data_IF_456099137150
#
_entry.id   IF_456099137150
#
_cell.length_a   1.000
_cell.length_b   1.000
_cell.length_c   1.000
_cell.angle_alpha   90.00
_cell.angle_beta   90.00
_cell.angle_gamma   90.00
#
_symmetry.space_group_name_H-M   'P 1'
#
loop_
_entity.id
_entity.type
_entity.pdbx_description
1 polymer ?
#
# COMPACT_ATOMS: atom_id res chain seq x y z
N UNK A 1 10.12 -8.62 8.82
CA UNK A 1 8.71 -7.63 8.98
C UNK A 1 8.04 -8.12 7.40
N UNK A 2 8.87 -7.42 6.35
CA UNK A 2 8.15 -7.59 4.50
C UNK A 2 7.41 -8.54 4.43
N UNK A 3 8.05 -9.85 4.81
CA UNK A 3 7.48 -11.48 4.35
C UNK A 3 6.14 -11.73 5.40
N UNK A 4 6.29 -10.79 6.43
CA UNK A 4 4.48 -11.21 7.21
C UNK A 4 3.76 -10.35 7.10
N UNK A 5 4.39 -8.89 6.66
CA UNK A 5 3.09 -8.51 6.27
C UNK A 5 1.96 -8.81 4.80
N UNK A 6 3.04 -9.22 3.84
CA UNK A 6 2.96 -9.98 2.62
C UNK A 6 1.84 -10.92 3.22
N UNK A 7 1.96 -11.72 3.80
CA UNK A 7 1.35 -13.39 3.94
C UNK A 7 -0.16 -12.99 4.67
N UNK A 8 0.43 -11.79 5.35
CA UNK A 8 -1.16 -11.51 6.82
C UNK A 8 -1.87 -10.83 6.25
N UNK A 9 -1.46 -9.87 5.16
CA UNK A 9 -2.50 -9.11 3.92
C UNK A 9 -3.19 -10.32 2.98
N UNK A 10 -2.22 -11.05 2.82
CA UNK A 10 -2.81 -12.07 1.53
C UNK A 10 -3.72 -12.75 2.17
N UNK A 11 -3.71 -13.51 3.43
CA UNK A 11 -4.71 -14.17 3.89
C UNK A 11 -6.07 -13.58 4.56
N UNK A 12 -5.54 -12.01 4.86
CA UNK A 12 -6.74 -11.23 5.83
C UNK A 12 -6.88 -9.64 5.04
N UNK A 13 -7.53 -9.89 3.71
CA UNK A 13 -7.62 -8.38 2.72
C UNK A 13 -8.72 -7.44 3.48
N UNK A 14 -9.42 -7.73 4.47
CA UNK A 14 -10.72 -7.28 4.39
C UNK A 14 -10.14 -5.37 5.52
N UNK A 15 -8.65 -5.31 5.95
CA UNK A 15 -7.97 -4.00 5.89
C UNK A 15 -8.59 -3.09 4.59
N UNK A 16 -7.78 -3.85 3.51
CA UNK A 16 -7.72 -3.23 2.22
C UNK A 16 -8.98 -3.21 1.16
N UNK A 17 -9.40 -3.90 1.72
CA UNK A 17 -11.20 -4.50 1.05
C UNK A 17 -11.82 -2.70 1.62
N UNK A 18 -11.85 -2.29 2.84
CA UNK A 18 -12.60 -1.55 3.50
C UNK A 18 -12.16 -0.10 2.91
N UNK A 19 -10.67 -0.12 2.21
CA UNK A 19 -10.70 1.13 1.35
C UNK A 19 -10.51 0.71 -0.14
N UNK A 20 -11.44 -0.11 -0.67
CA UNK A 20 -11.25 -0.52 -2.21
C UNK A 20 -10.13 -0.61 -2.90
N UNK A 21 -8.77 -1.41 -1.76
CA UNK A 21 -7.54 -1.39 -2.56
C UNK A 21 -6.97 -2.93 -2.63
N UNK A 22 -6.01 -3.12 -3.38
CA UNK A 22 -5.67 -4.50 -3.55
C UNK A 22 -4.20 -4.63 -3.33
N UNK A 23 -3.46 -5.24 -2.50
CA UNK A 23 -2.62 -5.06 -2.76
C UNK A 23 -1.61 -5.79 -3.78
N UNK A 24 -0.85 -5.10 -4.08
CA UNK A 24 0.12 -4.77 -5.06
C UNK A 24 1.59 -5.75 -5.20
N UNK A 25 2.32 -5.53 -3.98
CA UNK A 25 3.40 -5.74 -3.00
C UNK A 25 3.78 -5.23 -1.95
N UNK A 26 4.88 -6.26 -1.02
CA UNK A 26 5.55 -5.68 -0.20
C UNK A 26 6.82 -5.77 -0.58
N UNK A 27 7.80 -4.73 -0.26
CA UNK A 27 9.02 -4.94 -0.85
C UNK A 27 10.11 -4.43 0.61
N UNK A 28 11.76 -4.75 0.13
CA UNK A 28 12.56 -4.59 0.79
C UNK A 28 13.81 -4.78 0.54
N UNK A 29 14.34 -3.78 0.61
CA UNK A 29 15.45 -3.94 -0.23
C UNK A 29 16.95 -4.13 0.27
N UNK A 30 17.77 -4.62 0.39
CA UNK A 30 18.98 -5.09 1.47
C UNK A 30 19.71 -3.91 1.35
N UNK A 31 19.98 -2.69 0.77
CA UNK A 31 20.58 -1.53 0.89
C UNK A 31 19.75 -0.11 2.13
N UNK A 32 18.32 -0.50 1.37
CA UNK A 32 17.51 0.36 2.51
C UNK A 32 16.80 -0.54 4.06
N UNK A 33 17.30 -1.29 4.44
CA UNK A 33 17.13 -1.71 6.39
C UNK A 33 16.66 -1.23 7.00
N UNK A 34 16.06 0.21 6.93
CA UNK A 34 15.41 1.53 7.55
C UNK A 34 14.01 1.33 7.34
N UNK A 35 13.19 0.52 6.07
CA UNK A 35 12.35 0.90 5.88
C UNK A 35 11.59 -0.54 4.83
N UNK A 36 10.64 -0.32 4.33
CA UNK A 36 9.99 -1.25 3.56
C UNK A 36 8.99 0.31 2.69
N UNK A 37 8.55 -0.94 1.78
CA UNK A 37 7.70 -0.29 0.71
C UNK A 37 6.71 -1.15 0.79
N UNK A 38 5.13 -0.52 0.63
CA UNK A 38 3.95 -1.41 0.39
C UNK A 38 3.22 -0.71 -0.89
N UNK A 39 2.98 -1.75 -1.32
CA UNK A 39 2.42 -1.14 -3.04
C UNK A 39 1.16 -1.76 -3.01
N UNK A 40 -0.27 -0.49 -2.67
CA UNK A 40 -1.47 -0.71 -2.85
C UNK A 40 -2.12 -0.20 -4.41
N UNK A 41 -2.92 -0.59 -4.97
CA UNK A 41 -3.81 -0.59 -6.13
C UNK A 41 -5.11 -0.28 -5.99
N UNK A 42 -5.67 0.89 -6.64
CA UNK A 42 -6.85 1.29 -6.12
C UNK A 42 -7.43 1.73 -7.54
N UNK A 43 -9.21 1.30 -7.55
CA UNK A 43 -9.27 0.82 -7.39
C UNK A 43 -9.23 -0.87 -6.92
N UNK A 44 -9.74 -1.60 -6.03
CA UNK A 44 -9.11 -3.31 -6.18
C UNK A 44 -9.22 -4.24 -7.45
N UNK A 45 -10.13 -3.54 -8.25
CA UNK A 45 -10.04 -4.03 -9.79
C UNK A 45 -10.63 -3.23 -10.55
N UNK A 46 -9.29 -2.69 -11.03
CA UNK A 46 -9.75 -2.47 -12.74
C UNK A 46 -9.45 -3.22 -13.39
N UNK A 47 -10.82 -3.08 -14.57
CA UNK A 47 -10.53 -3.61 -15.97
C UNK A 47 -10.17 -3.14 -16.92
N UNK A 48 -9.30 -4.04 -17.73
CA UNK A 48 -8.54 -3.07 -18.58
C UNK A 48 -8.83 -1.32 -18.99
N UNK A 49 -9.98 -1.25 -19.29
CA UNK A 49 -10.35 0.02 -19.37
C UNK A 49 -10.49 1.24 -18.46
N UNK A 50 -10.60 0.86 -17.03
CA UNK A 50 -11.19 1.25 -15.98
C UNK A 50 -9.68 2.02 -15.51
N UNK A 51 -9.79 3.44 -14.94
CA UNK A 51 -8.94 4.12 -14.63
C UNK A 51 -8.40 3.84 -13.15
N UNK A 52 -7.38 3.30 -13.27
CA UNK A 52 -6.98 2.93 -11.62
C UNK A 52 -5.10 3.58 -11.48
N UNK A 53 -5.37 3.55 -10.48
CA UNK A 53 -3.43 4.49 -9.37
C UNK A 53 -3.06 2.84 -8.92
N UNK A 54 -1.50 3.30 -8.90
CA UNK A 54 -0.68 2.64 -7.86
C UNK A 54 -0.16 3.61 -6.87
N UNK A 55 -0.08 3.25 -5.29
CA UNK A 55 0.32 4.22 -4.06
C UNK A 55 1.52 3.36 -3.60
N UNK A 56 2.53 3.92 -2.91
CA UNK A 56 3.57 3.52 -2.12
C UNK A 56 3.57 4.04 -1.34
N UNK A 57 3.67 2.92 -0.07
CA UNK A 57 3.66 3.46 1.65
C UNK A 57 4.87 3.10 1.58
N UNK A 58 5.86 3.89 2.14
CA UNK A 58 6.92 4.00 3.13
C UNK A 58 7.04 3.53 4.39
N UNK A 59 7.12 2.62 5.14
CA UNK A 59 7.05 2.41 6.53
C UNK A 59 8.63 1.96 6.80
N UNK A 60 8.74 3.25 7.91
CA UNK A 60 10.12 2.83 8.87
C UNK A 60 9.92 1.60 9.31
N UNK A 61 11.24 0.60 9.28
CA UNK A 61 11.48 -0.87 10.17
C UNK A 61 12.59 -0.03 11.31
N UNK A 62 11.89 -0.38 12.47
CA UNK A 62 12.92 -0.23 13.93
C UNK A 62 13.61 -1.86 14.32
N UNK A 63 14.55 -1.86 14.96
CA UNK A 63 14.88 -2.51 15.14
C UNK A 63 14.38 -3.47 16.42
N UNK A 64 13.03 -3.26 16.33
CA UNK A 64 11.86 -3.78 17.43
C UNK A 64 11.60 -5.18 16.79
N UNK A 65 10.86 -5.59 17.46
CA UNK A 65 10.52 -7.17 16.82
C UNK A 65 9.48 -7.13 15.86
N UNK A 66 9.70 -7.86 14.39
CA UNK A 66 9.27 -7.65 13.21
C UNK A 66 7.29 -8.12 13.41
N UNK A 67 7.18 -8.76 14.74
CA UNK A 67 5.96 -9.24 14.19
C UNK A 67 5.11 -7.93 15.29
N UNK A 68 5.56 -7.64 15.76
CA UNK A 68 5.01 -6.60 16.86
C UNK A 68 4.71 -4.98 15.53
N UNK A 69 5.60 -4.75 14.48
CA UNK A 69 5.71 -4.05 13.65
C UNK A 69 4.60 -4.10 12.85
N UNK A 70 4.63 -5.46 12.30
CA UNK A 70 3.34 -6.17 11.42
C UNK A 70 2.22 -5.76 11.97
N UNK A 71 1.94 -5.97 13.17
CA UNK A 71 1.08 -5.72 13.71
C UNK A 71 0.32 -4.64 14.32
N UNK A 72 0.95 -3.49 14.09
CA UNK A 72 1.10 -2.09 14.31
C UNK A 72 0.52 -1.57 13.18
N UNK A 73 1.79 -1.83 12.08
CA UNK A 73 0.96 -1.11 10.76
C UNK A 73 -0.57 -1.48 9.87
N UNK A 74 -0.61 -3.34 10.34
CA UNK A 74 -2.24 -3.72 10.03
C UNK A 74 -3.23 -3.02 11.30
N UNK A 75 -3.23 -2.48 12.42
CA UNK A 75 -4.24 -1.73 12.93
C UNK A 75 -4.05 -0.38 12.51
N UNK A 76 -2.79 0.32 11.92
CA UNK A 76 -3.10 1.81 11.38
C UNK A 76 -3.87 1.43 9.82
N UNK A 77 -3.90 0.51 8.99
CA UNK A 77 -4.23 0.15 8.29
C UNK A 77 -5.96 -0.09 8.59
N UNK A 78 -5.94 -0.72 9.71
CA UNK A 78 -7.98 -0.94 9.98
C UNK A 78 -8.05 0.88 10.22
N UNK A 79 -7.64 1.63 11.03
CA UNK A 79 -8.39 3.10 11.59
C UNK A 79 -8.01 4.30 10.39
N UNK A 80 -7.31 4.16 9.44
CA UNK A 80 -6.97 4.97 8.38
C UNK A 80 -6.79 4.69 6.94
N UNK A 81 -7.23 5.49 6.18
CA UNK A 81 -7.10 5.20 4.53
C UNK A 81 -5.56 4.89 4.06
N UNK A 82 -5.06 3.90 3.68
CA UNK A 82 -3.51 3.87 3.54
C UNK A 82 -3.00 4.87 2.41
N UNK A 83 -4.28 5.29 1.49
CA UNK A 83 -3.71 6.34 0.41
C UNK A 83 -3.38 7.71 1.00
N UNK A 84 -3.55 7.74 1.91
CA UNK A 84 -3.90 9.38 2.38
C UNK A 84 -1.94 9.61 2.43
N UNK A 85 -1.37 8.83 3.38
CA UNK A 85 0.03 9.60 3.41
C UNK A 85 0.83 8.27 2.33
N UNK A 86 0.23 7.96 0.97
CA UNK A 86 0.88 7.03 0.13
C UNK A 86 0.86 7.60 -0.84
N UNK A 87 2.15 7.90 -1.49
CA UNK A 87 2.50 8.54 -2.97
C UNK A 87 2.21 8.07 -4.20
N UNK A 88 1.50 8.24 -5.22
CA UNK A 88 1.13 8.28 -6.16
C UNK A 88 2.25 7.45 -7.18
N UNK A 89 2.33 6.23 -7.53
CA UNK A 89 3.76 5.78 -7.90
C UNK A 89 3.25 4.97 -9.44
N UNK A 90 1.84 5.01 -10.11
CA UNK A 90 2.17 4.14 -11.04
C UNK A 90 0.60 4.46 -11.37
N UNK A 91 0.09 4.53 -12.98
CA UNK A 91 -1.02 4.62 -13.73
C UNK A 91 -1.10 5.63 -14.87
N UNK A 92 -1.93 6.70 -14.66
CA UNK A 92 -1.83 7.81 -15.93
C UNK A 92 -2.59 9.44 -14.99
N UNK A 93 -1.64 10.32 -15.27
CA UNK A 93 -2.51 11.71 -15.01
C UNK A 93 -3.72 11.63 -15.14
N UNK A 94 -3.84 11.04 -16.65
CA UNK A 94 -5.91 10.86 -16.76
C UNK A 94 -6.59 10.07 -15.67
N UNK A 95 -5.67 9.37 -15.25
CA UNK A 95 -6.27 8.16 -14.03
C UNK A 95 -6.49 9.17 -13.18
N UNK A 96 -5.65 9.51 -12.80
CA UNK A 96 -5.77 10.39 -10.79
C UNK A 96 -6.72 11.11 -11.31
N UNK A 97 -7.01 12.06 -12.61
CA UNK A 97 -7.84 13.03 -13.13
C UNK A 97 -9.51 12.22 -12.48
N UNK A 98 -9.53 11.28 -13.07
CA UNK A 98 -10.78 10.56 -13.26
C UNK A 98 -11.41 10.06 -11.80
N UNK A 99 -10.26 9.67 -11.43
CA UNK A 99 -9.99 8.97 -9.91
C UNK A 99 -10.07 10.22 -8.72
N UNK A 100 -10.32 11.64 -9.15
CA UNK A 100 -10.08 12.13 -8.28
C UNK A 100 -8.88 12.94 -7.03
N UNK A 101 -7.38 12.45 -7.72
CA UNK A 101 -6.42 12.52 -7.43
C UNK A 101 -5.27 13.73 -8.10
N UNK A 102 -4.79 14.56 -7.56
CA UNK A 102 -3.76 15.05 -8.27
C UNK A 102 -2.54 14.45 -8.20
N UNK A 103 -2.01 14.22 -9.52
CA UNK A 103 -0.98 13.65 -10.28
C UNK A 103 0.50 14.47 -9.89
N UNK A 104 1.40 13.47 -8.84
CA UNK A 104 2.59 13.87 -8.72
C UNK A 104 3.05 14.99 -10.08
N UNK A 105 4.07 15.31 -9.26
CA UNK A 105 4.64 16.69 -10.43
C UNK A 105 6.21 15.75 -10.83
#
# INVERSE_FOLDING_TARGET
MARLLWRDLEQRPEPLERWSCLLGGVQSYPWEKDRISIFLVYPRRPSVSEPWLRFEIVWSVAETDPVTQAAEFLERLRAADPREPGEICGGSPDNARQLGYTWPR
#
